data_IF_881556523727
#
_entry.id   IF_881556523727
#
_cell.length_a   1.000
_cell.length_b   1.000
_cell.length_c   1.000
_cell.angle_alpha   90.00
_cell.angle_beta   90.00
_cell.angle_gamma   90.00
#
_symmetry.space_group_name_H-M   'P 1'
#
loop_
_entity.id
_entity.type
_entity.pdbx_description
1 polymer ?
#
# COMPACT_ATOMS: atom_id res chain seq x y z
N UNK A 1 24.69 0.16 11.39
CA UNK A 1 24.19 1.07 10.51
C UNK A 1 23.22 0.15 10.04
N UNK A 2 21.68 0.67 9.90
CA UNK A 2 20.96 0.02 8.81
C UNK A 2 20.69 0.37 7.78
N UNK A 3 20.69 -0.12 6.26
CA UNK A 3 20.64 0.31 5.13
C UNK A 3 19.62 1.04 4.80
N UNK A 4 19.03 1.60 3.86
CA UNK A 4 18.24 2.25 3.19
C UNK A 4 17.01 0.94 3.14
N UNK A 5 17.79 0.15 2.29
CA UNK A 5 16.47 -1.42 1.98
C UNK A 5 16.35 -1.96 3.09
N UNK A 6 17.32 -2.21 3.91
CA UNK A 6 16.88 -2.76 5.57
C UNK A 6 15.51 -1.94 5.97
N UNK A 7 15.50 -0.69 5.93
CA UNK A 7 14.39 0.15 6.11
C UNK A 7 13.45 -0.19 5.22
N UNK A 8 13.32 -0.10 4.18
CA UNK A 8 11.97 -0.54 2.91
C UNK A 8 11.39 -1.84 3.71
N UNK A 9 12.26 -2.80 3.82
CA UNK A 9 11.89 -4.18 4.20
C UNK A 9 11.27 -4.40 5.75
N UNK A 10 11.48 -3.62 6.39
CA UNK A 10 11.19 -2.96 7.57
C UNK A 10 9.27 -2.65 7.97
N UNK A 11 9.49 -1.97 6.42
CA UNK A 11 8.42 -1.00 5.96
C UNK A 11 7.47 -2.32 5.81
N UNK A 12 7.83 -2.69 4.76
CA UNK A 12 6.81 -3.70 4.15
C UNK A 12 6.24 -4.75 5.24
N UNK A 13 6.79 -5.39 5.91
CA UNK A 13 6.24 -6.53 7.12
C UNK A 13 5.45 -5.26 7.69
N UNK A 14 5.49 -4.05 8.06
CA UNK A 14 4.33 -3.68 9.02
C UNK A 14 2.80 -2.73 7.80
N UNK A 15 3.15 -2.63 6.49
CA UNK A 15 2.14 -3.04 5.58
C UNK A 15 1.48 -4.13 5.55
N UNK A 16 2.09 -5.04 5.14
CA UNK A 16 1.66 -6.51 5.18
C UNK A 16 0.56 -6.89 6.65
N UNK A 17 0.83 -6.49 7.66
CA UNK A 17 0.06 -6.44 9.15
C UNK A 17 -1.35 -5.94 8.66
N UNK A 18 -1.11 -4.67 8.23
CA UNK A 18 -2.69 -3.57 8.02
C UNK A 18 -3.16 -4.35 6.93
N UNK A 19 -2.69 -4.70 6.10
CA UNK A 19 -3.09 -5.56 4.70
C UNK A 19 -4.19 -6.42 5.15
N UNK A 20 -3.34 -7.77 5.85
CA UNK A 20 -4.25 -8.56 6.65
C UNK A 20 -5.19 -8.49 7.61
N UNK A 21 -4.88 -7.23 8.15
CA UNK A 21 -6.18 -6.98 9.30
C UNK A 21 -7.62 -5.85 8.40
N UNK A 22 -7.50 -5.35 7.83
CA UNK A 22 -8.24 -4.90 6.27
C UNK A 22 -8.68 -6.33 5.99
N UNK A 23 -7.93 -7.21 5.54
CA UNK A 23 -8.98 -8.90 4.67
C UNK A 23 -9.52 -9.20 5.82
N UNK A 24 -9.55 -9.21 7.30
CA UNK A 24 -10.09 -9.97 7.93
C UNK A 24 -11.61 -8.62 7.99
N UNK A 25 -11.61 -7.38 8.00
CA UNK A 25 -12.74 -6.55 8.23
C UNK A 25 -13.37 -7.11 6.68
N UNK A 26 -12.24 -6.97 6.02
CA UNK A 26 -13.50 -7.25 4.50
C UNK A 26 -14.15 -9.12 4.92
N UNK A 27 -13.98 -9.74 5.18
CA UNK A 27 -14.42 -10.84 5.32
C UNK A 27 -15.49 -10.66 6.72
N UNK A 28 -15.62 -10.14 7.70
CA UNK A 28 -16.23 -10.06 8.47
C UNK A 28 -18.12 -9.58 8.00
N UNK A 29 -18.58 -9.94 8.62
CA UNK A 29 -20.24 -9.88 8.99
C UNK A 29 -20.85 -8.42 8.77
N UNK A 30 -20.33 -7.98 10.06
CA UNK A 30 -20.58 -6.56 10.15
C UNK A 30 -19.29 -5.67 10.30
N UNK A 31 -19.23 -4.77 9.57
CA UNK A 31 -18.30 -3.64 9.65
C UNK A 31 -17.97 -2.65 10.96
N UNK A 32 -16.71 -3.21 11.68
CA UNK A 32 -15.93 -2.42 12.85
C UNK A 32 -15.66 -1.12 12.30
N UNK A 33 -16.53 -0.19 11.86
CA UNK A 33 -15.97 0.87 11.44
C UNK A 33 -14.76 1.74 12.49
N UNK A 34 -14.59 1.94 13.37
CA UNK A 34 -13.82 2.69 13.88
C UNK A 34 -12.39 2.02 13.83
N UNK A 35 -12.43 0.43 13.92
CA UNK A 35 -11.20 -0.50 13.56
C UNK A 35 -10.43 -0.19 12.04
N UNK A 36 -11.54 -0.25 10.95
CA UNK A 36 -11.60 0.05 9.85
C UNK A 36 -10.90 1.61 9.47
N UNK A 37 -11.09 2.57 9.82
CA UNK A 37 -10.82 3.59 10.12
C UNK A 37 -9.61 3.44 10.49
N UNK A 38 -9.17 3.22 11.97
CA UNK A 38 -7.74 3.44 12.14
C UNK A 38 -6.96 2.19 11.40
N UNK A 39 -7.14 1.62 10.86
CA UNK A 39 -6.26 0.44 10.13
C UNK A 39 -6.00 0.92 8.36
N UNK A 40 -6.92 1.31 7.90
CA UNK A 40 -6.72 2.38 6.58
C UNK A 40 -6.04 3.85 7.03
N UNK A 41 -6.14 4.27 8.31
CA UNK A 41 -5.14 5.66 8.41
C UNK A 41 -3.39 5.28 8.48
N UNK A 42 -3.46 4.00 9.26
CA UNK A 42 -2.06 3.38 9.43
C UNK A 42 -1.35 2.72 7.87
N UNK A 43 -2.22 2.33 7.23
CA UNK A 43 -2.03 1.79 6.12
C UNK A 43 -1.31 2.81 5.29
N UNK A 44 -2.49 3.46 5.20
CA UNK A 44 -1.91 5.16 4.24
C UNK A 44 -1.16 5.85 4.36
N UNK A 45 -0.66 5.82 5.95
CA UNK A 45 0.46 6.94 6.47
C UNK A 45 1.85 5.48 6.38
N UNK A 46 1.58 4.47 6.54
CA UNK A 46 2.87 3.21 5.95
C UNK A 46 3.06 3.76 4.14
N UNK A 47 1.90 3.70 3.33
CA UNK A 47 2.36 3.63 2.07
C UNK A 47 2.64 4.99 1.77
N UNK A 48 2.47 5.93 2.00
CA UNK A 48 2.78 7.16 1.79
C UNK A 48 4.25 7.51 2.05
N UNK A 49 5.07 7.16 3.51
CA UNK A 49 6.02 7.46 4.18
C UNK A 49 6.90 6.80 3.55
N UNK A 50 6.23 5.04 2.82
CA UNK A 50 7.23 4.07 1.71
C UNK A 50 8.01 4.20 0.74
N UNK A 51 6.86 5.19 -0.07
CA UNK A 51 7.23 6.00 -1.35
C UNK A 51 7.76 7.07 -1.59
N UNK A 52 8.08 7.82 -0.75
CA UNK A 52 8.93 8.98 -0.69
C UNK A 52 10.50 8.20 -0.52
N UNK A 53 10.66 7.22 0.46
CA UNK A 53 12.27 6.77 0.92
C UNK A 53 12.04 5.99 -0.76
N UNK A 54 10.98 5.46 -1.38
CA UNK A 54 11.67 4.16 -2.22
C UNK A 54 12.18 5.19 -3.60
N UNK A 55 11.24 6.36 -3.65
CA UNK A 55 11.71 7.03 -4.49
C UNK A 55 13.11 8.50 -4.07
N UNK A 56 13.31 8.34 -2.92
CA UNK A 56 14.81 8.38 -2.43
C UNK A 56 15.54 7.75 -2.68
N UNK A 57 15.62 6.06 -2.84
CA UNK A 57 16.43 5.22 -2.89
C UNK A 57 16.99 5.06 -4.63
N UNK A 58 15.61 4.73 -4.87
CA UNK A 58 15.58 4.72 -6.96
C UNK A 58 16.51 5.32 -7.42
N UNK A 59 16.74 7.06 -6.87
CA UNK A 59 16.88 8.01 -7.47
C UNK A 59 18.54 7.94 -7.05
N UNK A 60 18.79 7.73 -5.78
CA UNK A 60 20.21 7.29 -5.53
C UNK A 60 21.39 6.25 -5.83
N UNK A 61 20.12 5.33 -6.67
CA UNK A 61 20.70 4.18 -7.25
C UNK A 61 21.26 4.56 -8.78
N UNK A 62 21.14 5.47 -8.84
CA UNK A 62 20.89 6.20 -10.18
C UNK A 62 20.46 4.76 -11.35
N UNK A 63 18.82 4.79 -11.36
CA UNK A 63 18.29 3.70 -12.19
C UNK A 63 17.48 4.21 -12.92
N UNK A 64 18.18 4.78 -14.05
CA UNK A 64 17.25 6.26 -14.50
C UNK A 64 16.40 4.79 -15.86
N UNK A 65 15.60 5.29 -16.53
CA UNK A 65 14.82 4.22 -17.11
C UNK A 65 13.36 3.65 -17.03
N UNK A 66 13.21 2.38 -17.81
CA UNK A 66 11.60 1.87 -17.52
C UNK A 66 11.58 1.49 -15.90
N UNK A 67 11.76 1.17 -15.10
CA UNK A 67 12.26 0.40 -14.12
C UNK A 67 11.59 1.36 -12.97
N UNK A 68 11.87 2.67 -12.94
CA UNK A 68 11.47 3.95 -12.12
C UNK A 68 10.16 4.22 -12.64
N UNK A 69 9.88 4.26 -13.94
CA UNK A 69 9.23 4.60 -14.71
C UNK A 69 7.50 3.81 -14.33
N UNK A 70 8.25 2.83 -14.43
CA UNK A 70 6.64 1.51 -13.61
C UNK A 70 6.44 1.96 -12.03
N UNK A 71 7.71 2.22 -11.72
CA UNK A 71 7.47 2.01 -10.12
C UNK A 71 6.19 3.05 -10.45
N UNK A 72 6.75 4.59 -10.67
CA UNK A 72 6.17 5.66 -10.90
C UNK A 72 4.34 5.61 -11.27
N UNK A 73 4.32 4.76 -11.85
CA UNK A 73 3.02 4.31 -12.61
C UNK A 73 1.97 3.33 -11.61
N UNK A 74 3.06 2.41 -10.94
CA UNK A 74 1.95 1.81 -9.83
C UNK A 74 1.82 2.58 -8.40
N UNK A 75 2.68 3.65 -8.27
CA UNK A 75 2.55 4.71 -7.10
C UNK A 75 1.57 5.25 -7.20
N UNK A 76 1.06 5.79 -8.88
CA UNK A 76 -0.43 6.84 -9.35
C UNK A 76 -1.14 6.20 -9.26
N UNK A 77 -1.40 4.71 -9.73
CA UNK A 77 -2.40 3.87 -9.51
C UNK A 77 -2.81 3.68 -8.33
N UNK A 78 -2.25 3.04 -7.01
CA UNK A 78 -2.62 3.36 -5.78
C UNK A 78 -2.82 4.08 -5.08
N UNK A 79 -2.24 5.31 -5.39
CA UNK A 79 -2.94 6.90 -4.50
C UNK A 79 -4.30 7.23 -5.58
N UNK A 80 -4.45 6.94 -6.66
CA UNK A 80 -6.13 6.97 -7.46
C UNK A 80 -6.82 5.85 -5.97
N UNK A 81 -6.74 4.73 -6.24
CA UNK A 81 -7.44 3.98 -5.25
C UNK A 81 -7.56 3.89 -4.01
N UNK A 82 -6.49 4.35 -3.11
CA UNK A 82 -6.60 4.54 -1.73
C UNK A 82 -7.68 6.36 -1.98
N UNK A 83 -7.87 7.32 -2.94
CA UNK A 83 -8.45 8.29 -2.44
C UNK A 83 -10.31 7.86 -2.82
N UNK A 84 -10.47 6.73 -3.67
CA UNK A 84 -11.41 6.02 -3.71
C UNK A 84 -12.14 5.55 -2.23
N UNK A 85 -11.12 4.76 -2.01
CA UNK A 85 -11.36 4.29 -0.56
C UNK A 85 -11.72 5.07 0.92
N UNK A 86 -10.77 5.93 0.54
CA UNK A 86 -10.96 7.32 1.73
C UNK A 86 -12.47 8.13 1.50
N UNK A 87 -12.53 8.40 0.13
CA UNK A 87 -13.77 9.02 -0.37
C UNK A 87 -14.89 8.39 0.25
N UNK A 88 -14.97 7.07 0.49
CA UNK A 88 -16.17 5.78 0.76
C UNK A 88 -16.34 5.86 2.10
N UNK A 89 -14.74 5.95 2.67
CA UNK A 89 -15.41 6.05 4.87
C UNK A 89 -15.32 7.32 4.92
N UNK A 90 -15.32 8.13 4.09
CA UNK A 90 -15.57 9.52 4.78
C UNK A 90 -17.01 9.68 4.19
N UNK A 91 -18.05 9.18 3.52
CA UNK A 91 -18.92 9.58 2.98
C UNK A 91 -19.82 9.15 4.09
N UNK A 92 -19.56 8.14 4.70
CA UNK A 92 -20.70 7.64 6.09
C UNK A 92 -21.56 6.48 5.53
N UNK A 93 -21.58 6.49 4.12
CA UNK A 93 -22.26 5.79 3.27
C UNK A 93 -22.22 4.09 3.46
N UNK A 94 -23.09 3.36 4.50
CA UNK A 94 -22.67 1.80 4.17
C UNK A 94 -22.61 0.80 3.19
N UNK A 95 -23.70 1.10 1.99
CA UNK A 95 -23.91 0.32 1.23
C UNK A 95 -22.57 0.47 0.21
N UNK A 96 -22.29 1.62 -0.23
CA UNK A 96 -21.08 2.48 -0.83
C UNK A 96 -19.79 2.17 -0.15
N UNK A 97 -19.42 1.98 1.04
CA UNK A 97 -18.34 1.85 1.58
C UNK A 97 -18.27 -0.18 1.50
N UNK A 98 -19.48 -0.61 1.78
CA UNK A 98 -19.08 -2.38 1.47
C UNK A 98 -18.45 -2.87 -0.05
N UNK A 99 -18.98 -1.96 -0.96
CA UNK A 99 -19.22 -2.07 -2.31
C UNK A 99 -17.62 -1.91 -2.72
N UNK A 100 -17.08 -0.85 -1.66
CA UNK A 100 -15.86 -0.16 -2.49
C UNK A 100 -14.55 -1.03 -1.66
N UNK A 101 -14.95 -1.59 -0.62
CA UNK A 101 -13.75 -2.48 0.41
C UNK A 101 -13.81 -4.06 -0.52
N UNK A 102 -15.44 -4.71 -1.22
CA UNK A 102 -14.89 -5.98 -1.51
C UNK A 102 -14.46 -5.70 -3.68
N UNK A 103 -14.55 -4.31 -3.56
CA UNK A 103 -14.02 -3.78 -4.83
C UNK A 103 -12.12 -3.56 -4.89
N UNK A 104 -12.28 -2.25 -4.60
CA UNK A 104 -11.32 -0.86 -4.29
C UNK A 104 -10.62 -1.83 -3.30
N UNK A 105 -10.84 -2.41 -2.68
CA UNK A 105 -9.81 -2.68 -0.93
C UNK A 105 -9.36 -4.02 -1.37
N UNK A 106 -9.57 -4.83 -1.99
CA UNK A 106 -9.27 -5.93 -2.72
C UNK A 106 -8.48 -5.63 -3.55
N UNK A 107 -8.24 -5.31 -4.42
CA UNK A 107 -7.50 -4.39 -5.69
C UNK A 107 -6.23 -4.22 -5.09
N UNK A 108 -6.66 -2.95 -4.27
CA UNK A 108 -5.12 -2.09 -3.74
C UNK A 108 -4.22 -3.19 -3.04
N UNK A 109 -5.33 -3.82 -1.99
CA UNK A 109 -4.68 -5.35 -1.16
C UNK A 109 -3.59 -5.74 -2.41
N UNK A 110 -4.41 -6.44 -3.28
CA UNK A 110 -3.12 -7.09 -4.32
C UNK A 110 -1.68 -6.68 -5.13
N UNK A 111 -2.32 -5.21 -5.17
CA UNK A 111 -1.71 -4.24 -5.87
C UNK A 111 -0.44 -4.10 -5.17
N UNK A 112 -0.48 -3.97 -3.95
CA UNK A 112 0.35 -3.30 -3.09
C UNK A 112 1.14 -4.94 -2.63
N UNK A 113 0.63 -5.76 -2.68
CA UNK A 113 1.52 -6.77 -2.66
C UNK A 113 2.44 -7.62 -3.63
N UNK A 114 1.65 -7.35 -5.03
CA UNK A 114 2.53 -7.73 -6.13
C UNK A 114 3.95 -6.31 -6.29
N UNK A 115 3.64 -4.97 -5.79
CA UNK A 115 4.57 -4.14 -5.86
C UNK A 115 5.86 -4.75 -4.69
N UNK A 116 5.39 -4.79 -3.96
CA UNK A 116 6.47 -5.26 -2.74
C UNK A 116 6.98 -6.73 -3.16
N UNK A 117 6.17 -7.68 -3.54
CA UNK A 117 7.51 -8.72 -4.18
C UNK A 117 8.34 -8.12 -5.51
N UNK A 118 7.87 -7.66 -6.12
CA UNK A 118 8.77 -6.64 -7.77
C UNK A 118 10.07 -6.23 -6.70
N UNK A 119 9.56 -5.38 -5.78
CA UNK A 119 10.67 -4.45 -4.78
C UNK A 119 11.59 -5.58 -4.07
N UNK A 120 11.19 -6.58 -3.90
CA UNK A 120 11.88 -8.16 -3.16
C UNK A 120 13.14 -8.73 -4.23
N UNK A 121 12.67 -8.94 -5.65
CA UNK A 121 13.14 -9.29 -6.33
C UNK A 121 13.95 -8.68 -6.78
N UNK A 122 14.12 -7.36 -7.06
CA UNK A 122 15.07 -5.90 -7.41
C UNK A 122 15.61 -5.79 -6.30
N UNK A 123 15.99 -6.32 -5.06
CA UNK A 123 16.58 -6.01 -4.24
C UNK A 123 17.79 -6.93 -4.15
N UNK A 124 16.91 -8.01 -4.45
CA UNK A 124 17.63 -9.28 -4.32
C UNK A 124 18.76 -9.07 -5.59
N UNK A 125 18.61 -8.53 -6.44
CA UNK A 125 19.32 -8.02 -7.91
C UNK A 125 20.55 -7.37 -7.29
N UNK A 126 20.49 -6.97 -6.61
CA UNK A 126 21.54 -5.53 -5.76
C UNK A 126 22.89 -6.55 -4.81
N UNK A 127 22.70 -7.17 -4.78
CA UNK A 127 23.70 -8.30 -3.96
C UNK A 127 23.28 -9.39 -4.45
#
# INVERSE_FOLDING_TARGET
MITSVEIIKKEHIQIERELVEIEIIIDENEVNYPNLIHVFKNLFNYWDSHEEKEELLLKSLGREGAVIEKMILQHKELRGRKKVIQDAINSGNELELKITLDTDARFFIDKVRKHIAQEEELFKSLW
#
